data_IF_148403653760
#
_entry.id   IF_148403653760
#
_cell.length_a   1.000
_cell.length_b   1.000
_cell.length_c   1.000
_cell.angle_alpha   90.00
_cell.angle_beta   90.00
_cell.angle_gamma   90.00
#
_symmetry.space_group_name_H-M   'P 1'
#
loop_
_entity.id
_entity.type
_entity.pdbx_description
1 polymer ?
#
# COMPACT_ATOMS: atom_id res chain seq x y z
N UNK A 1 8.91 0.07 -5.52
CA UNK A 1 8.12 -0.78 -5.55
C UNK A 1 8.33 -2.25 -5.75
N UNK A 2 7.59 -2.83 -4.95
CA UNK A 2 7.45 -4.24 -4.90
C UNK A 2 6.40 -5.20 -6.51
N UNK A 3 7.09 -5.67 -7.28
CA UNK A 3 6.21 -5.62 -8.90
C UNK A 3 6.30 -7.26 -8.80
N UNK A 4 4.77 -7.70 -9.60
CA UNK A 4 4.59 -9.00 -10.26
C UNK A 4 5.55 -8.97 -11.13
N UNK A 5 6.30 -10.06 -11.74
CA UNK A 5 6.80 -10.12 -13.08
C UNK A 5 7.59 -11.37 -13.63
N UNK A 6 7.63 -11.74 -14.67
CA UNK A 6 8.08 -13.05 -15.23
C UNK A 6 9.61 -13.23 -14.41
N UNK A 7 10.17 -14.04 -13.81
CA UNK A 7 11.15 -14.36 -13.33
C UNK A 7 11.93 -16.42 -13.84
N UNK A 8 12.98 -16.23 -13.81
CA UNK A 8 13.55 -17.28 -13.51
C UNK A 8 14.25 -17.73 -12.31
N UNK A 9 14.34 -19.00 -11.65
CA UNK A 9 14.68 -19.35 -10.76
C UNK A 9 15.58 -20.44 -10.79
N UNK A 10 16.53 -20.35 -10.32
CA UNK A 10 17.97 -21.30 -9.99
C UNK A 10 18.15 -21.49 -8.44
N UNK A 11 19.81 -21.94 -8.97
CA UNK A 11 20.12 -21.99 -7.34
C UNK A 11 20.86 -20.64 -7.03
N UNK A 12 21.06 -19.41 -7.90
CA UNK A 12 21.55 -18.52 -6.96
C UNK A 12 20.61 -17.57 -7.01
N UNK A 13 18.89 -17.99 -7.33
CA UNK A 13 17.97 -16.91 -6.39
C UNK A 13 17.31 -16.71 -7.77
N UNK A 14 16.63 -15.58 -7.41
CA UNK A 14 15.77 -15.07 -8.36
C UNK A 14 16.76 -14.37 -9.72
N UNK A 15 16.04 -14.08 -10.89
CA UNK A 15 16.26 -13.44 -12.33
C UNK A 15 15.33 -12.99 -12.50
N UNK A 16 15.32 -11.67 -12.66
CA UNK A 16 13.99 -11.36 -13.28
C UNK A 16 13.96 -10.69 -14.84
N UNK A 17 13.34 -11.02 -15.53
CA UNK A 17 13.16 -10.71 -16.97
C UNK A 17 12.26 -9.57 -16.66
N UNK A 18 13.18 -8.37 -18.07
CA UNK A 18 12.52 -7.19 -18.51
C UNK A 18 11.57 -6.90 -19.25
N UNK A 19 10.60 -6.05 -18.22
CA UNK A 19 9.08 -6.57 -18.82
C UNK A 19 9.01 -5.30 -19.81
N UNK A 20 9.78 -3.92 -19.81
CA UNK A 20 9.95 -2.76 -20.63
C UNK A 20 9.13 -1.65 -20.39
N UNK A 21 8.39 -1.00 -21.19
CA UNK A 21 7.75 0.53 -21.03
C UNK A 21 6.18 -0.28 -20.80
N UNK A 22 5.72 0.43 -19.76
CA UNK A 22 4.06 0.15 -19.12
C UNK A 22 3.48 1.64 -19.95
N UNK A 23 2.31 0.96 -20.39
CA UNK A 23 1.42 2.49 -20.74
C UNK A 23 0.31 3.14 -19.56
N UNK A 24 0.67 4.26 -20.14
CA UNK A 24 0.31 5.36 -19.23
C UNK A 24 -0.96 5.03 -18.15
N UNK A 25 -1.65 3.89 -19.14
CA UNK A 25 -3.03 4.07 -17.92
C UNK A 25 -2.80 3.36 -16.85
N UNK A 26 -2.21 1.72 -17.19
CA UNK A 26 -1.58 0.71 -15.96
C UNK A 26 -0.26 1.40 -15.33
N UNK A 27 0.07 2.56 -15.77
CA UNK A 27 1.21 3.08 -14.69
C UNK A 27 0.27 3.35 -13.80
N UNK A 28 -0.27 4.81 -13.99
CA UNK A 28 -0.88 5.87 -13.04
C UNK A 28 -1.96 4.74 -12.17
N UNK A 29 -2.15 3.53 -12.63
CA UNK A 29 -2.91 2.42 -11.37
C UNK A 29 -2.06 1.84 -10.83
N UNK A 30 -0.71 1.44 -11.07
CA UNK A 30 0.08 0.48 -10.39
C UNK A 30 0.84 1.83 -9.28
N UNK A 31 0.82 2.93 -9.53
CA UNK A 31 1.76 4.21 -9.16
C UNK A 31 0.89 4.33 -8.10
N UNK A 32 -0.68 4.58 -8.37
CA UNK A 32 -1.68 4.55 -6.96
C UNK A 32 -1.33 3.54 -5.90
N UNK A 33 -1.62 2.24 -6.66
CA UNK A 33 -2.11 1.43 -5.69
C UNK A 33 -0.83 1.43 -4.95
N UNK A 34 0.78 1.13 -5.23
CA UNK A 34 2.04 1.10 -5.02
C UNK A 34 2.44 2.63 -3.72
N UNK A 35 1.57 3.99 -3.53
CA UNK A 35 1.37 4.36 -2.69
C UNK A 35 0.55 4.59 -1.67
N UNK A 36 -0.33 3.78 -1.87
CA UNK A 36 -1.44 3.12 -0.48
C UNK A 36 -0.05 1.94 0.20
N UNK A 37 -0.29 0.99 -0.72
CA UNK A 37 0.79 0.09 0.50
C UNK A 37 1.99 0.52 0.85
N UNK A 38 2.73 1.58 0.30
CA UNK A 38 3.82 2.13 1.02
C UNK A 38 3.32 2.82 1.71
N UNK A 39 2.37 3.70 2.19
CA UNK A 39 2.09 4.69 3.37
C UNK A 39 1.70 3.77 4.24
N UNK A 40 0.97 2.31 4.09
CA UNK A 40 0.49 1.12 4.93
C UNK A 40 1.72 0.95 6.08
N UNK A 41 2.62 0.39 4.91
CA UNK A 41 3.93 0.36 5.66
C UNK A 41 4.58 1.05 6.46
N UNK A 42 4.60 2.52 5.99
CA UNK A 42 4.79 3.62 6.41
C UNK A 42 4.17 3.29 7.56
N UNK A 43 2.87 3.46 8.49
CA UNK A 43 2.38 3.45 9.32
C UNK A 43 2.74 2.36 10.14
N UNK A 44 2.92 1.50 9.55
CA UNK A 44 3.44 0.79 10.95
C UNK A 44 4.50 0.79 11.64
N UNK A 45 5.51 1.48 10.69
CA UNK A 45 6.90 1.29 11.25
C UNK A 45 7.06 2.73 11.78
N UNK A 46 5.87 3.69 11.82
CA UNK A 46 6.33 5.25 11.85
C UNK A 46 5.08 4.96 13.22
N UNK A 47 3.93 4.25 13.03
CA UNK A 47 2.90 4.52 14.03
C UNK A 47 2.20 6.05 13.57
N UNK A 48 2.06 6.07 12.41
CA UNK A 48 1.71 7.89 11.94
C UNK A 48 0.08 7.38 11.46
N UNK A 49 -0.61 7.97 12.71
CA UNK A 49 -2.20 8.45 12.17
C UNK A 49 -2.49 9.14 10.73
N UNK A 50 -1.94 9.92 10.63
CA UNK A 50 -1.49 11.09 9.08
C UNK A 50 -1.12 9.87 8.16
N UNK A 51 -0.37 9.24 7.66
CA UNK A 51 -0.01 8.17 7.12
C UNK A 51 -0.92 7.09 6.75
N UNK A 52 -1.88 6.57 7.77
CA UNK A 52 -3.09 5.75 7.60
C UNK A 52 -4.25 6.29 6.71
N UNK A 53 -4.59 7.73 7.79
CA UNK A 53 -5.25 8.33 6.81
C UNK A 53 -5.37 8.54 5.41
N UNK A 54 -4.03 8.91 4.70
CA UNK A 54 -3.48 9.15 3.48
C UNK A 54 -3.59 7.98 2.59
N UNK A 55 -3.20 6.91 3.33
CA UNK A 55 -3.43 5.42 2.93
C UNK A 55 -4.71 4.88 2.36
N UNK A 56 -5.53 5.41 3.17
CA UNK A 56 -7.04 4.45 3.31
C UNK A 56 -7.60 5.97 1.79
N UNK A 57 -7.18 7.07 2.07
CA UNK A 57 -8.05 7.86 0.94
C UNK A 57 -7.66 7.69 -0.59
N UNK A 58 -5.97 6.94 -0.47
CA UNK A 58 -5.49 6.94 -1.96
C UNK A 58 -5.84 5.84 -2.36
N UNK A 59 -6.73 4.66 -1.49
CA UNK A 59 -7.26 3.34 -1.83
C UNK A 59 -8.49 4.03 -2.97
N UNK A 60 -8.18 2.98 -4.05
CA UNK A 60 -9.56 3.54 -5.12
C UNK A 60 -11.10 2.40 -4.74
N UNK A 61 -10.63 2.06 -3.73
CA UNK A 61 -12.22 1.22 -3.09
C UNK A 61 -12.82 2.18 -2.13
N UNK A 62 -11.79 3.11 -1.34
CA UNK A 62 -12.32 4.32 -0.34
C UNK A 62 -12.37 5.92 -1.07
N UNK A 63 -11.39 6.39 -1.70
CA UNK A 63 -11.67 7.68 -2.50
C UNK A 63 -12.17 8.68 -1.87
N UNK A 64 -12.68 8.58 -0.37
CA UNK A 64 -13.13 9.96 0.24
C UNK A 64 -12.63 9.93 1.35
N UNK A 65 -12.19 11.29 1.91
CA UNK A 65 -11.40 11.60 3.38
C UNK A 65 -12.29 11.17 4.36
N UNK A 66 -13.76 11.40 4.55
CA UNK A 66 -14.43 11.24 5.75
C UNK A 66 -14.80 10.03 5.96
N UNK A 67 -15.27 8.91 4.50
CA UNK A 67 -15.43 7.69 4.94
C UNK A 67 -13.71 6.94 5.57
N UNK A 68 -12.75 7.34 4.84
CA UNK A 68 -11.78 6.83 5.14
C UNK A 68 -11.57 6.94 6.88
N UNK A 69 -11.49 8.23 7.35
CA UNK A 69 -11.74 8.67 8.96
C UNK A 69 -12.32 7.93 9.85
N UNK A 70 -13.41 7.32 9.27
CA UNK A 70 -14.74 6.83 9.91
C UNK A 70 -13.74 4.88 10.28
N UNK A 71 -13.64 4.94 8.75
CA UNK A 71 -13.18 3.40 8.42
C UNK A 71 -11.97 3.23 9.20
N UNK A 72 -11.04 3.92 9.10
CA UNK A 72 -9.78 4.05 10.25
C UNK A 72 -10.05 4.05 11.68
N UNK A 73 -10.76 4.45 11.89
CA UNK A 73 -11.54 4.67 13.55
C UNK A 73 -11.99 3.28 13.97
N UNK A 74 -12.86 2.27 12.97
CA UNK A 74 -13.34 0.87 13.16
C UNK A 74 -12.06 0.09 13.04
N UNK A 75 -11.28 0.48 12.02
CA UNK A 75 -10.33 -0.28 12.06
C UNK A 75 -9.09 -0.97 13.27
N UNK A 76 -8.77 1.04 13.54
CA UNK A 76 -8.41 0.75 14.60
C UNK A 76 -8.58 0.18 16.22
N UNK A 77 -10.16 0.38 16.55
CA UNK A 77 -10.73 -0.50 17.70
C UNK A 77 -10.79 -1.59 17.28
N UNK A 78 -10.66 -2.32 16.27
CA UNK A 78 -10.38 -3.96 16.34
C UNK A 78 -9.80 -4.46 16.15
N UNK A 79 -8.66 -3.91 15.51
CA UNK A 79 -7.04 -4.14 15.60
C UNK A 79 -6.26 -3.86 16.87
N UNK A 80 -7.00 -3.35 18.15
CA UNK A 80 -6.09 -2.86 18.97
C UNK A 80 -5.33 -3.27 19.48
N UNK A 81 -5.56 -4.83 19.70
CA UNK A 81 -4.66 -5.90 20.19
C UNK A 81 -3.26 -6.47 19.71
N UNK A 82 -3.59 -5.75 17.82
CA UNK A 82 -2.68 -6.23 16.90
C UNK A 82 -1.47 -5.33 15.90
N UNK A 83 -2.41 -3.90 15.95
CA UNK A 83 -1.62 -2.87 15.70
C UNK A 83 -0.89 -2.27 16.89
N UNK A 84 0.24 -1.15 16.06
CA UNK A 84 1.10 -0.28 16.72
C UNK A 84 0.10 1.04 17.22
N UNK A 85 -0.03 1.61 18.42
CA UNK A 85 -0.49 2.43 18.96
C UNK A 85 -0.03 3.59 17.56
N UNK A 86 -1.28 4.36 16.74
CA UNK A 86 -0.99 5.50 16.17
C UNK A 86 -0.84 7.14 17.00
N UNK A 87 0.06 7.95 16.26
CA UNK A 87 0.43 9.23 16.78
C UNK A 87 -0.45 10.40 15.82
#
# INVERSE_FOLDING_TARGET
MMVEVTCRVGSNGIETLTVGSVPTFYKGLMENQYAYGKLTVDTCLEGSYKKALQALVLNRTVVNTDEAKDLLADLMEINKNYWNELK
#
